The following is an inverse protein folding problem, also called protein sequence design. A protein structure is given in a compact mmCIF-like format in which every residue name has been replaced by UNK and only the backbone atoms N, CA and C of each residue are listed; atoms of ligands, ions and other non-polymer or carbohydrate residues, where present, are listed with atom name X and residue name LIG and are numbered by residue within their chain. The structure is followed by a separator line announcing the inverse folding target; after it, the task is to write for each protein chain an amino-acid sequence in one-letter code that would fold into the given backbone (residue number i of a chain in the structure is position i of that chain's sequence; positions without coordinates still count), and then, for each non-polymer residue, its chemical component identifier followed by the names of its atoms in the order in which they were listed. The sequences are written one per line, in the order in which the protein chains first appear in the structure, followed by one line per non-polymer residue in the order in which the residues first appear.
data_IF_726674781280
#
_entry.id   IF_726674781280
#
_cell.length_a   1.000
_cell.length_b   1.000
_cell.length_c   1.000
_cell.angle_alpha   90.00
_cell.angle_beta   90.00
_cell.angle_gamma   90.00
#
_symmetry.space_group_name_H-M   'P 1'
#
loop_
_entity.id
_entity.type
_entity.pdbx_description
1 polymer ?
#
# COMPACT_ATOMS: atom_id res chain seq x y z
N UNK A 1 10.57 19.04 16.12
CA UNK A 1 10.44 19.52 14.79
C UNK A 1 9.18 20.14 14.60
N UNK A 2 8.88 20.75 13.91
CA UNK A 2 7.51 20.69 13.22
C UNK A 2 7.25 19.35 12.21
N UNK A 3 5.97 18.78 12.29
CA UNK A 3 5.83 18.00 11.64
C UNK A 3 4.88 18.72 10.16
N UNK A 4 5.26 18.19 8.91
CA UNK A 4 4.65 17.91 7.78
C UNK A 4 3.20 17.41 8.00
N UNK A 5 2.29 17.82 7.25
CA UNK A 5 0.91 17.53 6.77
C UNK A 5 0.66 17.59 5.48
N UNK A 6 -0.07 16.47 4.74
CA UNK A 6 -0.62 16.33 3.65
C UNK A 6 -1.01 17.48 2.68
N UNK A 7 -2.08 18.41 3.75
CA UNK A 7 -2.99 19.06 3.13
C UNK A 7 -1.82 20.43 2.49
N UNK A 8 -2.32 21.24 1.50
CA UNK A 8 -1.67 22.57 0.61
C UNK A 8 -2.11 23.54 1.73
N UNK A 9 -1.63 24.48 1.71
CA UNK A 9 -1.79 25.50 2.36
C UNK A 9 -2.79 26.81 1.42
N UNK A 10 -3.79 26.94 2.77
CA UNK A 10 -4.77 28.14 2.01
C UNK A 10 -5.71 28.50 3.45
N UNK A 11 -5.47 30.40 3.63
CA UNK A 11 -5.73 30.90 4.49
C UNK A 11 -7.49 30.74 4.45
N UNK A 12 -8.01 30.74 3.31
CA UNK A 12 -9.59 30.75 3.58
C UNK A 12 -10.37 29.19 3.66
N UNK A 13 -9.67 28.30 3.95
CA UNK A 13 -10.04 26.37 3.56
C UNK A 13 -11.08 26.31 4.12
N UNK A 14 -10.66 27.00 6.11
CA UNK A 14 -11.82 26.16 7.02
C UNK A 14 -12.69 27.38 7.05
N UNK A 15 -13.05 28.14 5.81
CA UNK A 15 -14.29 28.69 5.49
C UNK A 15 -14.85 28.83 4.10
N UNK A 16 -13.83 27.67 3.38
CA UNK A 16 -13.98 27.65 2.07
C UNK A 16 -15.64 26.08 2.30
N UNK A 17 -16.57 26.57 0.89
CA UNK A 17 -17.69 25.52 1.16
C UNK A 17 -17.26 23.84 0.45
N UNK A 18 -16.11 23.96 -0.38
CA UNK A 18 -15.58 22.22 -0.23
C UNK A 18 -14.79 21.72 1.05
N UNK A 19 -14.50 22.45 2.42
CA UNK A 19 -14.16 21.99 3.38
C UNK A 19 -15.78 21.63 3.60
N UNK A 20 -15.52 19.87 3.91
CA UNK A 20 -16.84 19.08 4.15
C UNK A 20 -16.76 18.99 5.88
N UNK A 21 -15.06 19.66 7.10
CA UNK A 21 -15.45 19.51 8.40
C UNK A 21 -15.35 17.90 8.18
N UNK A 22 -15.00 16.86 7.37
CA UNK A 22 -15.04 15.48 7.84
C UNK A 22 -14.16 15.28 6.87
N UNK A 23 -12.58 14.24 6.93
CA UNK A 23 -11.81 13.73 6.18
C UNK A 23 -11.31 14.98 5.11
N UNK A 24 -11.48 15.92 5.86
CA UNK A 24 -10.86 17.09 5.15
C UNK A 24 -9.32 16.65 5.04
N UNK A 25 -8.94 17.31 3.05
CA UNK A 25 -7.90 16.58 2.69
C UNK A 25 -7.31 17.81 2.45
N UNK A 26 -7.98 19.06 2.56
CA UNK A 26 -7.69 20.67 2.19
C UNK A 26 -7.57 20.69 0.64
N UNK A 27 -7.46 21.76 -0.09
CA UNK A 27 -7.74 22.38 -0.84
C UNK A 27 -6.81 21.46 -2.36
N UNK A 28 -7.33 21.20 -3.17
CA UNK A 28 -6.84 20.93 -4.52
C UNK A 28 -6.08 21.55 -5.24
N UNK A 29 -4.89 20.96 -5.31
CA UNK A 29 -3.71 21.77 -6.01
C UNK A 29 -4.12 22.72 -7.47
N UNK A 30 -5.52 22.07 -7.86
CA UNK A 30 -6.04 23.42 -8.87
C UNK A 30 -6.46 24.50 -8.66
N UNK A 31 -7.19 24.29 -7.16
CA UNK A 31 -7.71 25.18 -6.67
C UNK A 31 -7.00 26.61 -5.98
N UNK A 32 -5.72 26.11 -6.11
CA UNK A 32 -4.84 27.37 -5.50
C UNK A 32 -4.31 28.57 -6.19
N UNK A 33 -4.69 29.20 -6.09
CA UNK A 33 -4.37 30.72 -7.27
C UNK A 33 -3.16 30.82 -6.76
N UNK A 34 -1.66 30.43 -6.64
CA UNK A 34 -0.26 30.76 -6.46
C UNK A 34 0.38 29.59 -7.41
N UNK A 35 1.58 30.16 -7.96
CA UNK A 35 2.25 29.38 -8.90
C UNK A 35 3.31 28.52 -7.63
N UNK A 36 3.54 28.74 -7.23
CA UNK A 36 4.62 28.15 -6.39
C UNK A 36 3.53 27.56 -4.79
N UNK A 37 2.67 26.68 -4.53
CA UNK A 37 1.94 26.50 -3.31
C UNK A 37 2.51 25.90 -2.26
N UNK A 38 2.31 26.29 -0.78
CA UNK A 38 2.91 25.68 0.14
C UNK A 38 2.39 24.78 0.81
N UNK A 39 2.88 23.47 1.52
CA UNK A 39 2.43 22.89 2.48
C UNK A 39 2.18 23.31 3.65
N UNK A 40 1.33 22.56 4.69
CA UNK A 40 1.16 22.63 5.85
C UNK A 40 2.08 22.34 6.94
N UNK A 41 2.81 22.47 7.84
CA UNK A 41 3.16 21.56 8.79
C UNK A 41 2.72 22.51 9.96
N UNK A 42 2.87 21.52 11.42
CA UNK A 42 2.15 21.79 12.56
C UNK A 42 3.47 21.61 13.50
N UNK A 43 2.88 21.91 14.87
CA UNK A 43 3.78 21.41 16.26
C UNK A 43 5.00 22.61 16.55
N UNK A 44 5.48 23.16 15.84
CA UNK A 44 6.31 24.08 16.00
C UNK A 44 7.97 23.37 16.23
N UNK A 45 8.94 24.00 15.89
CA UNK A 45 10.35 23.62 16.11
C UNK A 45 10.97 24.18 17.74
N UNK A 46 12.23 23.53 17.53
CA UNK A 46 13.46 23.91 18.96
C UNK A 46 13.48 25.35 18.44
N UNK A 47 13.30 25.98 17.35
CA UNK A 47 14.07 26.83 16.75
C UNK A 47 12.87 28.62 16.79
N UNK A 48 11.44 27.65 16.91
CA UNK A 48 10.38 28.44 17.27
C UNK A 48 10.35 29.61 18.23
N UNK A 49 10.25 30.54 18.00
CA UNK A 49 10.18 31.92 19.12
C UNK A 49 8.60 31.96 19.30
N UNK A 50 8.50 31.67 20.57
CA UNK A 50 6.88 31.05 20.99
C UNK A 50 6.17 32.76 21.81
N UNK A 51 6.15 33.77 21.12
CA UNK A 51 5.49 34.85 21.77
C UNK A 51 4.66 35.50 20.76
N UNK A 52 3.64 36.36 21.48
CA UNK A 52 2.63 36.88 21.18
C UNK A 52 2.74 37.37 19.56
N UNK A 53 4.18 38.16 19.66
CA UNK A 53 4.52 39.03 18.42
C UNK A 53 4.54 38.02 16.77
N UNK A 54 5.11 36.23 17.11
CA UNK A 54 5.37 35.60 16.23
C UNK A 54 3.82 34.90 16.01
N UNK A 55 3.12 35.29 17.21
CA UNK A 55 1.27 34.75 16.43
C UNK A 55 1.93 33.13 18.07
N UNK A 56 2.91 33.28 19.01
CA UNK A 56 2.27 31.96 19.36
C UNK A 56 2.53 30.50 18.60
N UNK A 57 3.80 30.08 17.94
CA UNK A 57 3.55 29.07 16.93
C UNK A 57 3.75 27.88 17.66
N UNK A 58 4.06 27.53 18.80
CA UNK A 58 3.47 26.18 19.69
C UNK A 58 1.95 26.09 20.34
N UNK A 59 1.03 26.66 19.86
CA UNK A 59 0.16 26.62 19.74
C UNK A 59 -0.39 25.06 19.04
N UNK A 60 -1.38 24.36 19.61
CA UNK A 60 -1.96 23.01 18.31
C UNK A 60 -2.66 23.71 18.11
N UNK A 61 -3.72 24.83 17.76
CA UNK A 61 -4.00 25.44 16.63
C UNK A 61 -3.10 25.76 15.71
N UNK A 62 -2.11 26.16 15.81
CA UNK A 62 -1.25 27.22 14.81
C UNK A 62 -0.23 26.44 13.47
N UNK A 63 -0.80 26.87 12.11
CA UNK A 63 -0.63 26.13 11.44
C UNK A 63 0.49 27.24 10.67
N UNK A 64 1.80 26.16 10.59
CA UNK A 64 3.04 26.86 9.65
C UNK A 64 2.94 26.50 8.10
N UNK A 65 3.65 27.33 7.54
CA UNK A 65 3.54 26.95 6.22
C UNK A 65 4.99 26.53 5.99
N UNK A 66 5.13 25.88 4.41
CA UNK A 66 6.46 25.59 3.52
C UNK A 66 6.72 25.16 2.25
N UNK A 67 7.60 25.41 1.85
CA UNK A 67 7.73 24.81 0.74
C UNK A 67 8.20 23.48 0.36
N UNK A 68 7.40 22.52 -0.44
CA UNK A 68 7.96 21.33 -0.54
C UNK A 68 8.77 21.00 -1.00
N UNK A 69 9.86 21.77 -1.58
CA UNK A 69 11.11 21.67 -2.33
C UNK A 69 11.88 22.55 -1.17
N UNK A 70 11.92 22.77 0.07
CA UNK A 70 12.46 23.28 1.25
C UNK A 70 13.79 22.64 1.70
N UNK A 71 14.49 22.46 1.85
CA UNK A 71 15.04 22.11 3.14
C UNK A 71 14.93 22.94 4.30
N UNK A 72 14.86 22.26 5.61
CA UNK A 72 15.01 23.15 6.95
C UNK A 72 15.53 21.64 7.59
N UNK A 73 16.22 22.13 8.74
CA UNK A 73 16.49 21.03 10.22
C UNK A 73 15.79 20.97 11.47
N UNK A 74 14.75 22.04 11.34
CA UNK A 74 13.88 21.90 12.34
C UNK A 74 12.47 21.68 11.83
N UNK A 75 12.12 21.09 10.54
CA UNK A 75 11.08 20.21 9.79
C UNK A 75 10.97 18.87 9.94
N UNK A 76 10.55 18.23 10.32
CA UNK A 76 10.19 16.36 9.93
C UNK A 76 8.94 15.59 9.54
N UNK A 77 8.78 14.70 9.44
CA UNK A 77 7.41 14.01 9.11
C UNK A 77 7.05 13.37 10.65
N UNK A 78 5.90 12.81 10.64
CA UNK A 78 5.15 11.36 11.17
C UNK A 78 4.31 10.71 10.43
N UNK A 79 4.28 9.64 10.40
CA UNK A 79 3.64 8.88 9.14
C UNK A 79 2.31 8.34 9.83
N UNK A 80 1.39 8.53 9.10
CA UNK A 80 0.07 7.72 9.74
C UNK A 80 -0.42 6.93 8.55
N UNK A 81 -1.49 6.31 8.91
CA UNK A 81 -2.05 5.25 7.81
C UNK A 81 -3.77 4.97 8.28
N UNK A 82 -4.81 4.87 6.89
CA UNK A 82 -5.69 4.78 6.98
C UNK A 82 -5.93 3.13 6.91
N UNK A 83 -6.71 2.43 7.67
CA UNK A 83 -7.61 1.39 7.05
C UNK A 83 -7.98 1.10 5.92
N UNK A 84 -7.19 1.23 4.77
CA UNK A 84 -8.46 1.48 3.27
C UNK A 84 -7.10 0.17 2.55
N UNK A 85 -8.05 -0.59 2.27
CA UNK A 85 -7.80 -2.06 1.79
C UNK A 85 -8.35 -2.17 0.48
N UNK A 86 -7.15 -2.32 -0.60
CA UNK A 86 -7.75 -2.08 -1.77
C UNK A 86 -8.28 -3.62 -2.33
N UNK A 87 -9.43 -3.67 -3.57
CA UNK A 87 -9.73 -4.80 -3.44
C UNK A 87 -8.61 -5.90 -3.93
N UNK A 88 -8.78 -6.88 -3.66
CA UNK A 88 -7.89 -8.13 -4.18
C UNK A 88 -8.07 -8.42 -5.78
N UNK A 89 -6.81 -8.07 -6.00
CA UNK A 89 -6.12 -8.23 -7.39
C UNK A 89 -6.34 -6.65 -8.16
N UNK A 90 -6.33 -5.50 -7.54
CA UNK A 90 -6.72 -4.05 -7.67
C UNK A 90 -6.02 -3.53 -9.07
N UNK A 91 -5.01 -4.28 -9.09
CA UNK A 91 -4.13 -3.98 -10.12
C UNK A 91 -4.28 -4.98 -11.55
N UNK A 92 -5.14 -5.67 -11.82
CA UNK A 92 -5.22 -6.99 -12.37
C UNK A 92 -5.88 -6.37 -14.07
N UNK A 93 -5.34 -6.53 -14.91
CA UNK A 93 -5.77 -5.97 -15.93
C UNK A 93 -6.79 -7.07 -16.70
N UNK A 94 -7.54 -7.10 -17.90
CA UNK A 94 -8.55 -7.86 -17.96
C UNK A 94 -8.53 -8.42 -18.97
N UNK A 95 -8.16 -9.37 -19.60
CA UNK A 95 -7.91 -9.74 -21.01
C UNK A 95 -8.93 -9.97 -22.11
N UNK A 96 -8.24 -9.87 -23.32
CA UNK A 96 -9.78 -10.33 -24.39
C UNK A 96 -10.46 -12.00 -24.35
N UNK A 97 -9.91 -12.83 -23.31
CA UNK A 97 -10.73 -14.24 -23.03
C UNK A 97 -11.56 -13.91 -21.76
N UNK A 98 -12.58 -13.44 -21.83
CA UNK A 98 -13.26 -13.08 -20.32
C UNK A 98 -12.71 -13.58 -19.43
N UNK A 99 -12.98 -14.26 -18.16
CA UNK A 99 -12.75 -14.09 -16.90
C UNK A 99 -11.33 -14.23 -16.64
N UNK A 100 -10.51 -14.36 -17.97
CA UNK A 100 -9.49 -14.52 -17.62
C UNK A 100 -8.55 -12.88 -17.93
N UNK A 101 -7.77 -12.74 -16.60
CA UNK A 101 -6.88 -11.47 -15.87
C UNK A 101 -5.37 -11.44 -16.19
N UNK A 102 -4.76 -10.53 -15.73
CA UNK A 102 -2.91 -10.70 -16.32
C UNK A 102 -3.20 -9.30 -14.91
N UNK A 103 -1.68 -10.28 -14.02
CA UNK A 103 -1.48 -8.96 -12.81
C UNK A 103 0.24 -8.98 -13.56
N UNK A 104 1.08 -8.34 -13.41
CA UNK A 104 2.00 -7.90 -14.03
C UNK A 104 3.28 -8.68 -13.13
N UNK A 105 3.19 -9.31 -11.82
CA UNK A 105 4.08 -10.10 -10.90
C UNK A 105 3.34 -11.23 -10.68
N UNK A 106 2.30 -11.55 -10.91
CA UNK A 106 1.44 -12.92 -10.83
C UNK A 106 1.33 -13.29 -11.70
N UNK A 107 1.55 -12.88 -13.10
CA UNK A 107 0.85 -14.13 -14.69
C UNK A 107 -0.44 -13.73 -14.57
N UNK A 108 -1.06 -14.57 -15.67
CA UNK A 108 -2.57 -14.63 -16.12
C UNK A 108 -2.67 -15.36 -15.26
N UNK A 109 -4.35 -15.53 -14.84
CA UNK A 109 -5.17 -16.05 -13.98
C UNK A 109 -6.54 -16.30 -14.63
N UNK A 110 -7.20 -17.04 -13.95
CA UNK A 110 -8.44 -17.20 -14.45
C UNK A 110 -9.57 -17.22 -13.08
N UNK A 111 -10.54 -15.64 -12.91
CA UNK A 111 -11.20 -15.71 -11.87
C UNK A 111 -12.72 -16.41 -11.47
N UNK A 112 -13.23 -16.91 -10.96
CA UNK A 112 -14.62 -17.09 -11.16
C UNK A 112 -15.28 -16.42 -9.88
N UNK A 113 -16.78 -15.79 -9.99
CA UNK A 113 -17.34 -15.34 -9.23
C UNK A 113 -17.65 -15.80 -7.64
N UNK A 114 -17.12 -16.97 -7.23
CA UNK A 114 -16.97 -17.77 -5.84
C UNK A 114 -15.55 -17.45 -5.63
N UNK A 115 -14.92 -16.71 -6.15
CA UNK A 115 -13.25 -15.68 -5.50
C UNK A 115 -12.06 -16.44 -6.05
N UNK A 116 -12.41 -18.01 -6.24
CA UNK A 116 -11.23 -18.97 -6.62
C UNK A 116 -10.69 -18.79 -8.12
N UNK A 117 -9.84 -18.97 -7.74
CA UNK A 117 -8.69 -18.23 -8.96
C UNK A 117 -7.65 -19.73 -9.17
N UNK A 118 -7.74 -19.87 -10.70
CA UNK A 118 -6.85 -20.74 -11.23
C UNK A 118 -5.55 -20.18 -11.59
N UNK A 119 -4.59 -20.57 -10.94
CA UNK A 119 -3.27 -19.97 -11.42
C UNK A 119 -2.80 -21.37 -12.20
N UNK A 120 -2.27 -20.99 -13.59
CA UNK A 120 -1.45 -21.43 -14.69
C UNK A 120 -0.30 -22.49 -13.59
N UNK A 121 0.19 -23.38 -14.06
CA UNK A 121 1.14 -24.31 -13.58
C UNK A 121 0.83 -24.14 -11.91
N UNK A 122 0.19 -23.61 -11.29
CA UNK A 122 -0.36 -23.94 -9.46
C UNK A 122 -1.65 -24.61 -9.10
N UNK A 123 -2.89 -24.34 -9.87
CA UNK A 123 -3.87 -24.74 -9.77
C UNK A 123 -4.99 -23.74 -9.03
N UNK A 124 -5.95 -24.65 -8.98
CA UNK A 124 -6.91 -24.09 -7.90
C UNK A 124 -6.50 -23.14 -6.77
N UNK A 125 -6.79 -22.02 -6.68
CA UNK A 125 -6.34 -21.30 -5.13
C UNK A 125 -7.46 -20.95 -4.83
N UNK A 126 -7.70 -20.63 -3.36
CA UNK A 126 -8.63 -19.59 -2.51
C UNK A 126 -8.19 -18.35 -2.07
N UNK A 127 -8.52 -17.13 -2.89
CA UNK A 127 -7.38 -16.20 -2.71
C UNK A 127 -8.42 -15.47 -1.48
N UNK A 128 -7.38 -14.79 -0.21
CA UNK A 128 -7.55 -13.74 1.04
C UNK A 128 -6.67 -12.78 1.10
N UNK A 129 -7.42 -11.32 0.41
CA UNK A 129 -6.05 -11.17 0.89
C UNK A 129 -6.60 -9.19 0.31
N UNK A 130 -6.04 -8.12 0.17
CA UNK A 130 -5.94 -6.54 -0.10
C UNK A 130 -4.86 -6.62 -1.11
N UNK A 131 -5.66 -5.82 -2.56
CA UNK A 131 -4.30 -5.33 -2.99
C UNK A 131 -3.65 -6.37 -4.18
N UNK A 132 -2.27 -6.17 -4.26
CA UNK A 132 -1.14 -6.40 -4.82
C UNK A 132 0.10 -6.88 -3.34
N UNK A 133 -0.71 -6.42 -1.67
CA UNK A 133 0.50 -6.53 -1.12
C UNK A 133 0.90 -7.25 0.04
N UNK A 134 -0.51 -8.17 0.23
CA UNK A 134 -0.89 -8.45 1.50
C UNK A 134 -1.91 -9.92 0.91
N UNK A 135 -1.58 -10.99 0.44
CA UNK A 135 -2.50 -11.77 0.03
C UNK A 135 -2.21 -13.89 0.70
N UNK A 136 -2.74 -14.04 1.27
CA UNK A 136 -3.35 -15.74 1.61
C UNK A 136 -4.08 -16.05 0.64
N UNK A 137 -3.11 -16.97 -0.32
CA UNK A 137 -3.45 -18.20 -0.82
C UNK A 137 -4.01 -19.30 -0.61
N UNK A 138 -4.84 -20.09 -0.29
CA UNK A 138 -4.89 -21.64 0.03
C UNK A 138 -4.88 -22.11 -1.19
N UNK A 139 -4.14 -23.29 -0.87
CA UNK A 139 -3.85 -24.06 -2.24
C UNK A 139 -4.67 -25.41 -1.55
N UNK A 140 -5.83 -25.85 -2.30
CA UNK A 140 -6.86 -27.09 -2.49
C UNK A 140 -5.41 -28.10 -2.28
N UNK A 141 -4.76 -28.34 -3.29
CA UNK A 141 -4.08 -29.49 -3.65
C UNK A 141 -3.10 -29.61 -2.17
N UNK A 142 -2.50 -28.84 -1.74
CA UNK A 142 -1.42 -29.00 -0.51
C UNK A 142 -2.36 -29.07 0.89
N UNK A 143 -3.46 -28.42 0.76
CA UNK A 143 -3.99 -27.93 2.05
C UNK A 143 -3.34 -26.88 2.77
N UNK A 144 -3.32 -25.65 2.07
CA UNK A 144 -2.22 -25.18 3.16
C UNK A 144 -2.45 -23.58 2.42
N UNK A 145 -2.46 -22.80 3.51
CA UNK A 145 -2.54 -21.43 3.47
C UNK A 145 -0.54 -21.09 3.11
N UNK A 146 -0.58 -20.18 2.20
CA UNK A 146 0.98 -19.36 1.50
C UNK A 146 -0.02 -18.06 1.10
N UNK A 147 1.09 -17.45 1.93
CA UNK A 147 1.23 -15.81 1.96
C UNK A 147 2.40 -15.44 0.73
N UNK A 148 1.74 -14.30 -0.02
CA UNK A 148 2.72 -13.74 -0.84
C UNK A 148 2.45 -12.53 -1.05
N UNK A 149 3.01 -11.13 -1.85
CA UNK A 149 3.05 -10.58 -1.93
C UNK A 149 3.63 -10.01 -3.44
N UNK A 150 3.33 -8.79 -3.81
CA UNK A 150 4.34 -8.36 -5.22
C UNK A 150 5.64 -8.49 -4.76
N UNK A 151 5.86 -8.35 -4.08
CA UNK A 151 7.60 -7.49 -3.23
C UNK A 151 8.44 -8.67 -2.98
N UNK A 152 7.83 -9.89 -2.73
CA UNK A 152 8.29 -11.07 -1.95
C UNK A 152 8.25 -12.67 -3.16
N UNK A 153 7.29 -11.99 -4.07
CA UNK A 153 6.65 -13.56 -5.07
C UNK A 153 8.19 -13.59 -5.85
N UNK A 154 8.99 -14.60 -6.89
CA UNK A 154 7.77 -15.92 -5.94
C UNK A 154 8.06 -16.63 -4.61
N UNK A 155 8.42 -15.90 -4.13
CA UNK A 155 8.47 -16.84 -2.48
C UNK A 155 6.84 -16.31 -1.65
N UNK A 156 6.85 -17.47 -0.98
CA UNK A 156 5.81 -17.78 0.32
C UNK A 156 5.75 -18.21 0.78
N UNK A 157 4.97 -17.82 2.37
CA UNK A 157 5.19 -17.90 3.74
C UNK A 157 4.11 -18.78 3.97
N UNK A 158 4.43 -20.16 4.16
CA UNK A 158 3.66 -21.44 4.94
C UNK A 158 3.08 -21.51 6.06
N UNK A 159 1.79 -21.02 6.55
CA UNK A 159 1.30 -20.77 8.01
C UNK A 159 1.34 -22.15 8.76
N UNK A 160 1.93 -22.98 8.54
CA UNK A 160 1.66 -24.48 9.37
C UNK A 160 3.26 -24.51 9.60
N UNK A 161 4.13 -24.66 9.33
CA UNK A 161 5.32 -25.04 8.97
C UNK A 161 6.20 -23.55 9.58
N UNK A 162 5.67 -22.65 9.04
CA UNK A 162 6.40 -21.35 9.48
C UNK A 162 7.84 -20.28 8.41
N UNK A 163 7.53 -21.44 7.31
CA UNK A 163 8.80 -21.39 6.74
C UNK A 163 8.43 -20.50 5.05
N UNK A 164 9.26 -20.28 4.84
CA UNK A 164 9.63 -19.13 3.84
C UNK A 164 9.73 -20.71 2.42
N UNK A 165 8.77 -20.61 1.62
CA UNK A 165 9.45 -20.99 0.17
C UNK A 165 9.01 -20.89 -1.22
N UNK A 166 9.81 -20.92 -1.62
CA UNK A 166 9.95 -20.39 -3.39
C UNK A 166 9.68 -20.99 -4.09
N UNK A 167 8.73 -20.70 -4.84
CA UNK A 167 7.81 -21.95 -6.66
C UNK A 167 8.96 -21.71 -6.90
N UNK A 168 8.93 -23.31 -7.53
CA UNK A 168 9.73 -23.38 -8.77
C UNK A 168 8.82 -24.50 -9.33
N UNK A 169 9.12 -24.29 -10.90
CA UNK A 169 8.32 -25.03 -11.77
C UNK A 169 9.65 -25.99 -13.13
N UNK A 170 9.93 -27.00 -13.09
CA UNK A 170 10.64 -27.79 -14.05
C UNK A 170 10.03 -28.32 -15.16
N UNK A 171 9.89 -28.81 -16.00
CA UNK A 171 9.73 -30.09 -17.06
C UNK A 171 9.68 -31.25 -16.59
N UNK A 172 10.78 -31.02 -16.27
CA UNK A 172 10.87 -32.98 -15.11
C UNK A 172 10.45 -33.10 -13.70
N UNK A 173 10.80 -31.87 -13.14
CA UNK A 173 10.26 -32.27 -11.92
C UNK A 173 9.23 -31.68 -10.87
N UNK A 174 8.60 -31.23 -12.64
CA UNK A 174 7.16 -30.20 -11.95
C UNK A 174 6.93 -29.00 -11.29
N UNK A 175 5.77 -28.73 -10.68
CA UNK A 175 5.45 -27.21 -9.73
C UNK A 175 5.40 -27.42 -8.74
N UNK A 176 7.04 -26.88 -7.81
CA UNK A 176 7.02 -26.88 -6.34
C UNK A 176 7.29 -26.01 -5.58
N UNK A 177 6.85 -25.99 -4.41
CA UNK A 177 7.54 -25.12 -3.30
C UNK A 177 8.87 -25.54 -2.44
N UNK A 178 9.87 -25.18 -2.73
CA UNK A 178 10.64 -25.08 -1.43
C UNK A 178 12.07 -24.40 -0.77
N UNK A 179 12.05 -24.76 0.46
CA UNK A 179 12.60 -23.80 1.19
C UNK A 179 14.12 -23.62 0.53
N UNK A 180 14.74 -22.65 1.39
CA UNK A 180 16.08 -21.81 0.47
C UNK A 180 17.25 -23.30 1.41
N UNK A 181 17.03 -23.73 2.51
CA UNK A 181 17.86 -24.24 3.10
C UNK A 181 17.82 -25.67 2.70
N UNK A 182 16.67 -25.91 1.46
CA UNK A 182 16.11 -27.40 1.02
C UNK A 182 15.42 -28.28 1.85
N UNK A 183 15.41 -27.34 3.53
CA UNK A 183 15.05 -28.46 4.40
C UNK A 183 13.00 -29.01 4.59
N UNK A 184 12.61 -27.95 3.45
CA UNK A 184 11.04 -28.27 3.22
C UNK A 184 10.75 -28.03 1.59
N UNK A 185 10.06 -29.26 1.26
CA UNK A 185 8.99 -29.13 0.35
C UNK A 185 7.69 -29.39 -0.30
N UNK A 186 6.94 -28.66 -0.96
CA UNK A 186 5.93 -28.84 -1.34
C UNK A 186 5.46 -29.07 -2.20
N UNK A 187 4.81 -30.59 -2.89
CA UNK A 187 4.76 -30.77 -4.71
C UNK A 187 3.34 -31.08 -5.07
N UNK A 188 3.25 -30.15 -5.77
CA UNK A 188 2.03 -30.10 -6.37
C UNK A 188 1.30 -31.01 -7.71
N UNK A 189 0.74 -31.91 -6.89
CA UNK A 189 0.39 -33.34 -8.15
C UNK A 189 -0.61 -32.82 -9.26
N UNK A 190 -0.10 -32.48 -10.50
CA UNK A 190 -1.56 -32.32 -11.19
C UNK A 190 -1.76 -33.53 -12.08
#
# INVERSE_FOLDING_TARGET
VSEWCWNWYDEGWYKNSKNTGRDDRGPDLEDLLTTQPARVHRGGGFSADNSGESGEPLRIAFRHVGYPDEFSTDRGLRTVRGDFHDPLWADAEATNYGNWLFLSWLGYFYQIESDWTFLPIKGWVYPVGHGSYDNWLYFYELDSWLWTSKYVYPWHYENGSKTWLEFKFDAVDGARFVSEDMSAELILEH
#
